data_IF_336485517949
#
_entry.id   IF_336485517949
#
_cell.length_a   1.000
_cell.length_b   1.000
_cell.length_c   1.000
_cell.angle_alpha   90.00
_cell.angle_beta   90.00
_cell.angle_gamma   90.00
#
_symmetry.space_group_name_H-M   'P 1'
#
loop_
_entity.id
_entity.type
_entity.pdbx_description
1 polymer ?
#
# COMPACT_ATOMS: atom_id res chain seq x y z
N UNK A 1 -20.17 18.62 -3.50
CA UNK A 1 -19.60 18.45 -4.91
C UNK A 1 -18.26 19.19 -5.61
N UNK A 2 -17.71 18.75 -6.20
CA UNK A 2 -16.36 19.39 -6.53
C UNK A 2 -16.86 20.59 -7.48
N UNK A 3 -16.69 21.91 -7.61
CA UNK A 3 -16.41 23.08 -8.68
C UNK A 3 -15.51 22.67 -9.62
N UNK A 4 -16.14 22.16 -10.71
CA UNK A 4 -15.31 21.59 -11.84
C UNK A 4 -14.40 22.87 -12.62
N UNK A 5 -15.31 23.84 -12.68
CA UNK A 5 -14.73 25.38 -13.31
C UNK A 5 -13.75 25.84 -12.25
N UNK A 6 -13.90 26.17 -11.19
CA UNK A 6 -12.59 26.34 -10.05
C UNK A 6 -11.51 25.09 -10.14
N UNK A 7 -11.56 23.70 -10.36
CA UNK A 7 -10.29 22.76 -10.38
C UNK A 7 -10.08 23.23 -11.64
N UNK A 8 -10.57 23.29 -12.63
CA UNK A 8 -10.13 22.92 -13.93
C UNK A 8 -9.44 24.31 -14.19
N UNK A 9 -9.37 25.68 -13.76
CA UNK A 9 -8.90 26.54 -13.50
C UNK A 9 -7.05 26.76 -12.09
N UNK A 10 -7.48 25.54 -11.55
CA UNK A 10 -6.61 25.02 -10.72
C UNK A 10 -5.30 24.27 -10.78
N UNK A 11 -5.77 23.42 -11.85
CA UNK A 11 -4.86 22.33 -12.53
C UNK A 11 -4.02 23.47 -13.56
N UNK A 12 -4.74 24.11 -14.81
CA UNK A 12 -4.42 24.79 -15.44
C UNK A 12 -3.29 25.41 -14.69
N UNK A 13 -3.39 26.13 -13.70
CA UNK A 13 -2.63 27.31 -12.80
C UNK A 13 -1.13 26.27 -12.79
N UNK A 14 -1.30 24.81 -12.01
CA UNK A 14 -0.47 24.36 -11.73
C UNK A 14 0.19 23.75 -12.82
N UNK A 15 0.11 23.59 -13.84
CA UNK A 15 1.00 23.27 -15.37
C UNK A 15 1.69 24.70 -15.19
N UNK A 16 1.50 25.54 -15.82
CA UNK A 16 1.97 26.82 -15.69
C UNK A 16 3.14 27.20 -14.82
N UNK A 17 2.83 26.70 -13.67
CA UNK A 17 3.77 26.45 -12.76
C UNK A 17 4.88 25.64 -12.86
N UNK A 18 4.64 24.27 -13.15
CA UNK A 18 5.14 23.06 -13.75
C UNK A 18 6.27 23.80 -15.29
N UNK A 19 5.51 24.67 -15.88
CA UNK A 19 6.46 24.56 -16.79
C UNK A 19 7.35 25.57 -16.86
N UNK A 20 7.17 26.63 -15.94
CA UNK A 20 7.90 27.41 -15.42
C UNK A 20 9.33 26.83 -14.69
N UNK A 21 8.89 25.73 -14.11
CA UNK A 21 9.78 25.47 -13.34
C UNK A 21 10.59 24.77 -13.84
N UNK A 22 10.10 23.83 -14.80
CA UNK A 22 10.64 23.53 -16.13
C UNK A 22 11.84 23.83 -16.47
N UNK A 23 11.65 25.26 -17.30
CA UNK A 23 12.48 26.31 -17.65
C UNK A 23 13.23 26.56 -16.47
N UNK A 24 13.23 26.99 -15.72
CA UNK A 24 14.30 27.55 -14.45
C UNK A 24 15.10 26.10 -14.35
N UNK A 25 14.50 25.35 -14.48
CA UNK A 25 15.99 23.38 -14.32
C UNK A 25 16.64 23.74 -15.49
N UNK A 26 16.18 23.88 -16.83
CA UNK A 26 17.12 23.59 -18.22
C UNK A 26 18.05 24.93 -18.26
N UNK A 27 17.21 26.16 -17.45
CA UNK A 27 18.30 27.10 -17.42
C UNK A 27 19.88 26.75 -16.28
N UNK A 28 19.34 26.11 -15.37
CA UNK A 28 20.62 25.88 -14.47
C UNK A 28 21.99 24.84 -14.87
N UNK A 29 22.80 25.32 -14.06
CA UNK A 29 24.17 24.55 -14.19
C UNK A 29 23.52 22.72 -13.87
N UNK A 30 23.93 22.10 -15.10
CA UNK A 30 23.48 20.35 -15.20
C UNK A 30 24.80 20.21 -14.02
N UNK A 31 25.00 20.46 -12.90
CA UNK A 31 25.75 20.52 -11.93
C UNK A 31 24.98 20.34 -10.83
N UNK A 32 24.79 19.78 -10.04
CA UNK A 32 24.37 20.05 -8.39
C UNK A 32 25.39 19.47 -7.52
N UNK A 33 25.65 20.20 -6.53
CA UNK A 33 26.10 20.22 -5.30
C UNK A 33 25.78 19.46 -4.00
N UNK A 34 25.98 18.72 -3.78
CA UNK A 34 25.48 17.48 -2.62
C UNK A 34 26.47 18.13 -1.66
N UNK A 35 26.24 18.47 -0.41
CA UNK A 35 26.87 18.76 0.79
C UNK A 35 26.07 17.84 2.15
N UNK A 36 27.32 16.93 2.37
CA UNK A 36 27.20 15.90 3.76
C UNK A 36 27.89 16.41 4.31
N UNK A 37 27.19 16.69 5.71
CA UNK A 37 28.05 17.12 7.00
C UNK A 37 28.27 15.91 7.70
N UNK A 38 29.16 15.25 8.12
CA UNK A 38 30.00 14.45 9.55
C UNK A 38 29.24 14.60 10.69
N UNK A 39 28.47 14.08 10.68
CA UNK A 39 27.63 14.96 12.38
C UNK A 39 28.89 14.43 13.60
N UNK A 40 29.80 13.61 13.53
CA UNK A 40 30.58 13.16 14.29
C UNK A 40 32.03 14.40 14.60
N UNK A 41 32.58 14.31 13.08
CA UNK A 41 34.13 15.37 13.25
C UNK A 41 33.32 16.78 12.75
N UNK A 42 32.19 16.96 11.92
CA UNK A 42 31.55 18.61 11.71
C UNK A 42 32.34 19.07 10.50
N UNK A 43 33.30 17.48 9.60
CA UNK A 43 33.72 18.02 8.99
C UNK A 43 32.47 17.91 7.01
N UNK A 44 32.57 18.94 6.39
CA UNK A 44 31.44 19.21 5.67
C UNK A 44 32.21 18.31 4.24
N UNK A 45 31.98 17.44 3.22
CA UNK A 45 32.08 17.25 1.99
C UNK A 45 30.99 17.88 1.19
N UNK A 46 31.43 18.64 0.33
CA UNK A 46 30.80 19.02 -1.05
C UNK A 46 31.17 17.87 -2.06
N UNK A 47 30.25 16.93 -2.42
CA UNK A 47 30.16 16.06 -4.06
C UNK A 47 29.35 16.90 -4.81
N UNK A 48 29.89 17.42 -6.14
CA UNK A 48 29.36 17.65 -7.03
C UNK A 48 28.71 16.17 -8.08
N UNK A 49 27.39 16.27 -8.48
CA UNK A 49 26.80 15.45 -9.23
C UNK A 49 26.22 15.94 -10.37
N UNK A 50 26.17 15.14 -11.43
CA UNK A 50 25.51 15.47 -12.75
C UNK A 50 24.09 15.57 -12.76
N UNK A 51 23.37 16.57 -12.48
CA UNK A 51 21.61 15.84 -12.74
C UNK A 51 21.35 15.86 -13.98
N UNK A 52 20.80 14.56 -14.06
CA UNK A 52 19.62 13.82 -15.03
C UNK A 52 19.00 14.77 -15.85
N UNK A 53 19.18 15.00 -17.57
CA UNK A 53 18.86 15.86 -18.59
C UNK A 53 17.55 16.41 -18.13
N UNK A 54 17.16 17.25 -18.31
CA UNK A 54 15.82 18.04 -17.90
C UNK A 54 14.68 17.23 -18.89
N UNK A 55 14.95 17.11 -20.15
CA UNK A 55 14.16 16.04 -20.77
C UNK A 55 13.41 14.96 -20.40
N UNK A 56 13.99 14.12 -19.73
CA UNK A 56 13.69 12.79 -18.53
C UNK A 56 12.81 13.36 -17.92
N UNK A 57 12.71 14.44 -17.14
CA UNK A 57 12.02 14.86 -15.96
C UNK A 57 10.79 15.71 -16.43
N UNK A 58 11.02 16.18 -17.46
CA UNK A 58 10.15 17.77 -18.11
C UNK A 58 8.58 17.06 -17.81
N UNK A 59 7.86 15.37 -17.36
CA UNK A 59 6.72 15.17 -17.99
C UNK A 59 6.76 15.31 -16.40
N UNK A 60 7.54 14.50 -15.34
CA UNK A 60 7.15 14.88 -14.02
C UNK A 60 7.61 16.18 -13.68
N UNK A 61 8.39 17.43 -13.89
CA UNK A 61 8.19 18.33 -13.41
C UNK A 61 7.19 18.90 -13.69
N UNK A 62 6.73 19.51 -14.77
CA UNK A 62 5.54 19.94 -15.55
C UNK A 62 4.06 19.29 -14.98
N UNK A 63 3.92 18.18 -14.85
CA UNK A 63 2.49 17.70 -14.63
C UNK A 63 1.92 16.90 -12.97
N UNK A 64 2.94 16.96 -11.83
CA UNK A 64 3.14 15.93 -11.62
C UNK A 64 1.89 16.80 -10.35
N UNK A 65 2.29 17.85 -9.79
CA UNK A 65 0.91 18.58 -8.95
C UNK A 65 -0.64 18.60 -9.40
N UNK A 66 -0.79 19.10 -10.66
CA UNK A 66 -1.60 19.23 -11.46
C UNK A 66 -3.02 17.61 -11.60
N UNK A 67 -1.58 16.61 -11.89
CA UNK A 67 -2.10 14.74 -11.94
C UNK A 67 -2.92 14.94 -10.74
N UNK A 68 -1.47 15.03 -9.50
CA UNK A 68 -2.42 14.65 -8.28
C UNK A 68 -3.26 14.57 -7.74
N UNK A 69 -3.44 16.22 -7.78
CA UNK A 69 -4.81 16.93 -7.73
C UNK A 69 -6.11 16.04 -8.66
N UNK A 70 -5.93 15.82 -9.66
CA UNK A 70 -7.03 15.33 -10.10
C UNK A 70 -7.19 13.72 -10.02
N UNK A 71 -5.97 13.37 -9.95
CA UNK A 71 -6.09 11.35 -9.34
C UNK A 71 -6.52 11.71 -7.56
N UNK A 72 -6.61 12.74 -6.85
CA UNK A 72 -6.71 12.68 -5.29
C UNK A 72 -8.48 13.22 -5.58
N UNK A 73 -9.13 13.85 -6.63
CA UNK A 73 -10.54 14.08 -6.70
C UNK A 73 -11.24 13.25 -7.38
N UNK A 74 -10.64 12.29 -8.52
CA UNK A 74 -11.44 11.37 -9.25
C UNK A 74 -11.21 9.91 -8.84
N UNK A 75 -10.18 9.85 -8.48
CA UNK A 75 -9.73 8.10 -7.76
C UNK A 75 -9.88 7.75 -6.86
N UNK A 76 -9.14 8.56 -5.87
CA UNK A 76 -8.91 8.40 -4.28
C UNK A 76 -9.78 8.80 -3.37
N UNK A 77 -10.27 10.12 -3.27
CA UNK A 77 -11.69 10.45 -2.57
C UNK A 77 -13.40 9.55 -2.66
N UNK A 78 -12.85 10.28 -4.35
CA UNK A 78 -14.72 9.63 -4.85
C UNK A 78 -13.99 8.94 -6.35
N UNK A 79 -14.74 8.34 -7.12
CA UNK A 79 -15.09 7.80 -7.79
C UNK A 79 -15.99 9.16 -9.10
N UNK A 80 -15.12 9.99 -9.62
CA UNK A 80 -16.05 11.26 -10.20
C UNK A 80 -15.71 11.20 -11.38
N UNK A 81 -16.89 10.68 -12.28
CA UNK A 81 -16.57 10.61 -13.81
C UNK A 81 -16.30 12.07 -14.40
N UNK A 82 -16.55 12.88 -14.33
CA UNK A 82 -16.35 14.53 -14.45
C UNK A 82 -14.83 15.25 -14.20
N UNK A 83 -14.11 14.56 -12.96
CA UNK A 83 -12.74 15.05 -12.56
C UNK A 83 -11.94 14.02 -13.58
N UNK A 84 -12.83 12.57 -13.88
CA UNK A 84 -11.91 11.75 -14.45
C UNK A 84 -11.94 12.15 -15.91
N UNK A 85 -12.70 12.27 -16.29
CA UNK A 85 -12.91 13.24 -18.00
C UNK A 85 -11.81 14.04 -18.02
N UNK A 86 -11.53 15.17 -17.06
CA UNK A 86 -10.98 16.45 -17.15
C UNK A 86 -9.26 15.70 -17.11
N UNK A 87 -9.22 14.69 -16.59
CA UNK A 87 -7.75 14.16 -16.32
C UNK A 87 -7.56 14.09 -17.72
N UNK A 88 -8.14 13.24 -18.56
CA UNK A 88 -7.43 12.44 -19.59
C UNK A 88 -7.48 13.91 -20.63
N UNK A 89 -8.48 14.64 -20.54
CA UNK A 89 -8.93 16.38 -21.38
C UNK A 89 -7.35 17.07 -21.09
N UNK A 90 -6.51 17.25 -19.79
CA UNK A 90 -6.02 17.86 -19.44
C UNK A 90 -4.25 17.53 -19.19
N UNK A 91 -3.95 16.09 -18.78
CA UNK A 91 -3.01 15.83 -18.68
C UNK A 91 -2.65 14.80 -19.89
N UNK A 92 -1.61 15.09 -20.27
CA UNK A 92 -1.06 14.28 -21.85
C UNK A 92 -0.39 12.67 -21.29
N UNK A 93 -0.48 11.99 -22.04
CA UNK A 93 0.11 10.35 -21.64
C UNK A 93 1.82 11.10 -21.83
N UNK A 94 2.65 10.24 -20.65
CA UNK A 94 3.70 10.24 -20.79
C UNK A 94 4.68 9.26 -21.41
N UNK A 95 5.44 9.76 -22.05
CA UNK A 95 6.32 8.84 -23.08
C UNK A 95 6.38 7.57 -22.45
N UNK A 96 6.88 7.55 -21.16
CA UNK A 96 6.92 5.85 -20.36
C UNK A 96 5.54 5.92 -19.99
N UNK A 97 4.35 6.29 -19.72
CA UNK A 97 3.02 4.96 -20.35
C UNK A 97 2.96 4.86 -21.69
N UNK A 98 3.41 6.05 -22.74
CA UNK A 98 2.96 5.09 -23.71
C UNK A 98 3.81 3.72 -24.27
N UNK A 99 5.65 4.21 -23.96
CA UNK A 99 6.38 3.09 -23.85
C UNK A 99 5.74 1.76 -22.97
N UNK A 100 4.75 1.69 -22.10
CA UNK A 100 4.12 0.47 -21.43
C UNK A 100 3.26 -0.12 -21.92
N UNK A 101 2.47 0.74 -22.36
CA UNK A 101 0.99 0.59 -23.15
C UNK A 101 1.16 -0.25 -24.20
N UNK A 102 2.15 0.09 -25.29
CA UNK A 102 2.40 -0.80 -26.47
C UNK A 102 3.26 -1.95 -26.28
N UNK A 103 3.75 -2.08 -25.21
CA UNK A 103 4.03 -3.62 -24.47
C UNK A 103 3.93 -4.44 -23.38
N UNK A 104 4.26 -3.73 -22.24
CA UNK A 104 3.65 -4.91 -21.09
C UNK A 104 2.32 -5.04 -21.21
N UNK A 105 1.84 -3.50 -20.39
CA UNK A 105 0.54 -3.63 -20.81
C UNK A 105 -1.00 -4.40 -22.05
N UNK A 106 0.10 -3.94 -23.01
CA UNK A 106 -1.02 -4.60 -24.10
C UNK A 106 -0.54 -6.18 -24.15
N UNK A 107 0.91 -6.88 -23.53
CA UNK A 107 1.02 -8.31 -23.33
C UNK A 107 0.01 -8.89 -22.34
N UNK A 108 -0.30 -8.43 -21.60
CA UNK A 108 -1.49 -8.59 -20.78
C UNK A 108 -2.79 -9.33 -21.20
N UNK A 109 -3.07 -8.81 -22.66
CA UNK A 109 -4.03 -9.39 -23.54
C UNK A 109 -3.57 -10.51 -24.07
N UNK A 110 -2.52 -11.09 -23.72
CA UNK A 110 -2.14 -11.63 -24.79
C UNK A 110 -3.03 -13.46 -24.93
N UNK A 111 -2.69 -14.18 -25.85
CA UNK A 111 -3.11 -15.54 -25.93
C UNK A 111 -2.58 -16.77 -24.96
N UNK A 112 -1.15 -16.21 -25.13
CA UNK A 112 -0.40 -16.45 -24.61
C UNK A 112 -0.23 -16.93 -23.13
N UNK A 113 -0.57 -17.66 -21.87
CA UNK A 113 -0.41 -17.43 -20.83
C UNK A 113 0.97 -17.21 -20.56
N UNK A 114 2.50 -17.79 -21.39
CA UNK A 114 3.53 -17.19 -20.41
C UNK A 114 3.87 -16.24 -20.52
N UNK A 115 3.58 -15.40 -21.64
CA UNK A 115 3.56 -13.68 -21.92
C UNK A 115 2.95 -13.15 -21.04
N UNK A 116 1.58 -13.42 -20.79
CA UNK A 116 0.65 -12.81 -19.83
C UNK A 116 1.52 -12.93 -18.44
N UNK A 117 1.87 -14.04 -17.54
CA UNK A 117 2.45 -14.13 -16.58
C UNK A 117 3.80 -13.34 -16.58
N UNK A 118 4.46 -13.38 -17.36
CA UNK A 118 6.26 -12.37 -17.67
C UNK A 118 5.71 -10.68 -17.57
N UNK A 119 4.33 -10.45 -17.93
CA UNK A 119 3.77 -9.00 -17.55
C UNK A 119 3.28 -8.67 -16.76
N UNK A 120 2.78 -10.12 -16.02
CA UNK A 120 2.05 -9.43 -14.69
C UNK A 120 3.09 -9.63 -13.25
N UNK A 121 4.12 -9.96 -13.47
CA UNK A 121 5.66 -10.57 -12.89
C UNK A 121 5.98 -9.04 -13.06
N UNK A 122 6.32 -8.57 -14.27
CA UNK A 122 7.11 -7.26 -14.57
C UNK A 122 6.32 -5.92 -13.76
N UNK A 123 4.69 -5.98 -13.97
CA UNK A 123 4.09 -4.94 -13.51
C UNK A 123 4.46 -5.43 -11.98
N UNK A 124 4.22 -6.56 -11.13
CA UNK A 124 4.30 -6.61 -9.53
C UNK A 124 5.78 -5.59 -8.99
N UNK A 125 6.95 -6.29 -10.01
CA UNK A 125 8.06 -5.89 -9.64
C UNK A 125 8.23 -4.44 -9.31
N UNK A 126 7.84 -3.71 -10.40
CA UNK A 126 8.01 -2.16 -11.02
C UNK A 126 7.08 -1.95 -10.03
N UNK A 127 5.40 -2.11 -9.35
CA UNK A 127 4.71 -1.47 -8.30
C UNK A 127 5.27 -2.16 -6.93
N UNK A 128 6.36 -2.51 -6.75
CA UNK A 128 6.81 -3.03 -5.37
C UNK A 128 8.44 -2.31 -5.12
N UNK A 129 9.17 -1.82 -6.19
CA UNK A 129 10.26 -1.05 -5.98
C UNK A 129 9.92 0.56 -6.00
N UNK A 130 9.59 0.41 -4.70
CA UNK A 130 8.83 1.86 -4.22
C UNK A 130 10.06 3.13 -4.21
N UNK A 131 10.78 2.75 -4.82
CA UNK A 131 12.03 3.75 -4.68
C UNK A 131 12.38 4.37 -6.08
N UNK A 132 11.41 4.12 -7.22
CA UNK A 132 11.91 4.46 -8.35
C UNK A 132 10.58 5.25 -8.80
N UNK A 133 10.31 6.39 -9.02
CA UNK A 133 9.51 6.88 -9.87
C UNK A 133 8.42 6.64 -10.67
N UNK A 134 8.03 5.53 -10.88
CA UNK A 134 7.66 4.71 -12.31
C UNK A 134 6.18 5.44 -12.89
N UNK A 135 6.04 6.45 -13.18
CA UNK A 135 5.22 7.41 -13.48
C UNK A 135 3.87 6.83 -13.96
N UNK A 136 4.42 5.85 -15.26
CA UNK A 136 3.38 5.13 -15.70
C UNK A 136 1.88 4.28 -14.95
N UNK A 137 2.70 3.84 -13.61
CA UNK A 137 2.03 3.22 -12.85
C UNK A 137 0.81 4.34 -11.96
N UNK A 138 1.09 5.45 -12.05
CA UNK A 138 0.19 5.96 -11.38
C UNK A 138 -0.80 6.61 -13.02
N UNK A 139 -0.98 6.27 -13.92
CA UNK A 139 -1.63 6.25 -14.87
C UNK A 139 -2.93 5.34 -14.45
N UNK A 140 -4.25 6.23 -14.76
CA UNK A 140 -5.62 5.64 -14.46
C UNK A 140 -5.55 4.38 -15.43
N UNK A 141 -5.16 4.19 -16.54
CA UNK A 141 -5.14 3.20 -17.64
C UNK A 141 -4.28 1.93 -17.52
N UNK A 142 -3.61 2.09 -16.44
CA UNK A 142 -2.84 1.35 -16.14
C UNK A 142 -3.45 -0.17 -15.20
N UNK A 143 -4.34 1.13 -14.22
CA UNK A 143 -4.91 0.17 -13.48
C UNK A 143 -6.25 -0.28 -14.34
N UNK A 144 -7.23 0.32 -14.62
CA UNK A 144 -7.96 0.09 -15.66
C UNK A 144 -7.44 -1.34 -16.63
N UNK A 145 -6.42 -1.13 -17.25
CA UNK A 145 -6.03 -2.94 -17.98
C UNK A 145 -5.62 -3.98 -17.06
N UNK A 146 -4.93 -3.41 -15.89
CA UNK A 146 -4.81 -4.48 -14.92
C UNK A 146 -5.88 -5.08 -14.17
N UNK A 147 -7.26 -4.43 -13.75
CA UNK A 147 -8.44 -4.59 -13.29
C UNK A 147 -8.98 -5.45 -14.72
N UNK A 148 -8.91 -4.76 -15.86
CA UNK A 148 -9.61 -5.74 -16.87
C UNK A 148 -8.68 -7.49 -17.23
N UNK A 149 -7.55 -7.41 -17.43
CA UNK A 149 -6.78 -9.17 -17.42
C UNK A 149 -7.23 -9.69 -16.02
N UNK A 150 -7.45 -8.70 -15.38
CA UNK A 150 -7.64 -9.71 -14.07
C UNK A 150 -8.82 -10.32 -13.63
N UNK A 151 -10.28 -9.48 -14.25
CA UNK A 151 -11.24 -10.11 -15.01
C UNK A 151 -11.59 -11.29 -15.74
N UNK A 152 -10.80 -11.23 -16.42
CA UNK A 152 -10.97 -12.39 -17.54
C UNK A 152 -9.85 -13.34 -17.75
N UNK A 153 -8.86 -13.23 -16.16
CA UNK A 153 -7.39 -14.50 -16.25
C UNK A 153 -7.85 -15.70 -15.39
N UNK A 154 -7.75 -16.74 -15.97
CA UNK A 154 -8.16 -17.97 -15.00
C UNK A 154 -6.71 -18.97 -14.62
N UNK A 155 -5.73 -17.96 -14.94
CA UNK A 155 -4.65 -18.77 -14.38
C UNK A 155 -4.23 -17.93 -13.13
N UNK A 156 -4.01 -18.89 -12.17
CA UNK A 156 -3.79 -18.71 -10.69
C UNK A 156 -2.25 -17.93 -10.49
N UNK A 157 -1.42 -18.42 -11.06
CA UNK A 157 -0.67 -17.21 -11.23
C UNK A 157 -0.31 -15.84 -11.93
N UNK A 158 -1.14 -15.76 -12.78
CA UNK A 158 -1.32 -14.72 -13.73
C UNK A 158 -2.20 -13.79 -12.52
N UNK A 159 -2.72 -14.10 -12.02
CA UNK A 159 -4.04 -13.51 -10.89
C UNK A 159 -3.56 -13.06 -10.00
N UNK A 160 -2.27 -13.98 -9.57
CA UNK A 160 -1.65 -13.52 -8.39
C UNK A 160 -0.74 -12.74 -8.39
N UNK A 161 -0.09 -12.28 -9.49
CA UNK A 161 0.71 -11.21 -9.72
C UNK A 161 0.14 -10.13 -10.34
N UNK A 162 -1.20 -10.05 -10.59
CA UNK A 162 -1.86 -9.21 -11.13
C UNK A 162 -2.42 -8.13 -9.73
N UNK A 163 -2.79 -9.15 -8.80
CA UNK A 163 -3.15 -9.01 -7.34
C UNK A 163 -2.55 -8.21 -6.57
N UNK A 164 -0.70 -8.75 -6.68
CA UNK A 164 0.23 -7.94 -6.53
C UNK A 164 0.42 -6.49 -6.82
N UNK A 165 0.48 -6.61 -8.21
CA UNK A 165 0.56 -5.46 -9.05
C UNK A 165 -0.37 -3.99 -8.35
N UNK A 166 -1.64 -4.49 -8.41
CA UNK A 166 -2.89 -3.79 -7.92
C UNK A 166 -2.45 -3.29 -6.74
N UNK A 167 -2.54 -4.22 -5.88
CA UNK A 167 -2.23 -3.63 -4.34
C UNK A 167 -1.10 -2.64 -4.60
N UNK A 168 0.50 -3.09 -5.42
CA UNK A 168 1.74 -2.45 -4.86
C UNK A 168 1.32 -1.17 -5.19
N UNK A 169 0.64 -0.33 -6.48
CA UNK A 169 -0.04 0.70 -7.17
C UNK A 169 -0.95 1.06 -5.89
N UNK A 170 -1.63 0.84 -5.58
CA UNK A 170 -2.68 1.50 -4.16
C UNK A 170 -2.04 2.10 -3.17
N UNK A 171 -0.67 1.50 -2.70
CA UNK A 171 -0.11 1.46 -1.91
C UNK A 171 0.80 2.04 -1.74
N UNK A 172 1.64 2.26 -2.81
CA UNK A 172 2.99 3.22 -3.37
C UNK A 172 3.05 4.45 -4.15
N UNK A 173 1.89 4.54 -4.90
CA UNK A 173 1.82 4.87 -6.32
C UNK A 173 0.68 6.18 -6.19
N UNK A 174 -0.33 5.78 -5.79
CA UNK A 174 -2.00 6.30 -5.97
C UNK A 174 -3.25 5.14 -5.49
N UNK A 175 -3.74 5.90 -4.70
CA UNK A 175 -4.98 5.49 -3.54
C UNK A 175 -5.86 5.01 -4.41
N UNK A 176 -6.24 4.40 -5.63
CA UNK A 176 -7.45 4.33 -6.62
C UNK A 176 -8.52 3.80 -6.25
N UNK A 177 -9.52 3.93 -5.69
CA UNK A 177 -10.57 3.23 -5.07
C UNK A 177 -11.28 2.26 -6.23
N UNK A 178 -10.77 1.88 -7.53
CA UNK A 178 -11.49 1.18 -8.25
C UNK A 178 -10.59 -0.44 -7.73
N UNK A 179 -9.56 -0.12 -7.36
CA UNK A 179 -8.72 -1.22 -6.84
C UNK A 179 -9.57 -2.56 -5.80
N UNK A 180 -10.43 -1.27 -4.89
CA UNK A 180 -10.70 -2.13 -3.90
C UNK A 180 -11.75 -3.26 -3.76
N UNK A 181 -12.73 -3.27 -5.06
CA UNK A 181 -13.63 -4.58 -5.33
C UNK A 181 -12.70 -5.27 -6.11
N UNK A 182 -11.25 -5.47 -6.37
CA UNK A 182 -10.86 -6.01 -7.21
C UNK A 182 -10.11 -7.03 -5.72
N UNK A 183 -9.78 -6.32 -5.40
CA UNK A 183 -8.85 -7.12 -4.12
C UNK A 183 -10.04 -8.08 -3.29
N UNK A 184 -10.79 -7.45 -2.74
CA UNK A 184 -12.02 -8.11 -2.32
C UNK A 184 -12.72 -9.29 -2.78
N UNK A 185 -13.11 -9.19 -4.16
CA UNK A 185 -13.41 -10.24 -5.26
C UNK A 185 -11.93 -11.30 -4.95
N UNK A 186 -10.67 -11.14 -4.79
CA UNK A 186 -9.67 -11.91 -5.39
C UNK A 186 -9.64 -12.31 -3.63
N UNK A 187 -10.35 -12.49 -2.93
CA UNK A 187 -10.32 -13.23 -1.78
C UNK A 187 -11.16 -14.16 -1.35
N UNK A 188 -11.91 -14.09 -2.40
CA UNK A 188 -13.05 -15.31 -2.45
C UNK A 188 -12.09 -16.15 -3.97
N UNK A 189 -11.69 -16.00 -4.35
CA UNK A 189 -10.39 -16.95 -5.01
C UNK A 189 -10.52 -18.62 -4.54
N UNK A 190 -10.73 -19.42 -5.04
CA UNK A 190 -10.48 -20.94 -4.97
C UNK A 190 -8.83 -21.04 -4.76
N UNK A 191 -8.19 -20.45 -5.47
CA UNK A 191 -6.69 -20.25 -5.66
C UNK A 191 -6.22 -20.12 -3.59
N UNK A 192 -5.09 -20.43 -3.17
CA UNK A 192 -4.90 -19.87 -1.76
C UNK A 192 -3.67 -19.06 -2.14
N UNK A 193 -3.20 -18.78 -3.00
CA UNK A 193 -2.02 -18.03 -3.15
C UNK A 193 -2.53 -16.85 -3.47
N UNK A 194 -3.48 -16.68 -4.29
CA UNK A 194 -4.31 -15.02 -4.80
C UNK A 194 -5.29 -14.91 -3.74
N UNK A 195 -5.71 -15.88 -2.46
CA UNK A 195 -6.12 -15.42 -1.03
C UNK A 195 -5.05 -14.56 -0.60
N UNK A 196 -3.93 -15.30 -0.65
CA UNK A 196 -2.41 -14.57 0.42
C UNK A 196 -2.40 -13.45 -0.16
N UNK A 197 -2.20 -13.08 -1.44
CA UNK A 197 -2.13 -11.96 -2.10
C UNK A 197 -2.93 -10.93 -1.32
N UNK A 198 -4.24 -11.07 -1.60
CA UNK A 198 -5.30 -10.51 -1.58
C UNK A 198 -5.11 -9.86 0.11
N UNK A 199 -5.09 -10.93 1.01
CA UNK A 199 -4.75 -10.60 2.62
C UNK A 199 -3.57 -9.64 2.44
N UNK A 200 -2.76 -9.41 1.82
CA UNK A 200 -1.76 -8.63 1.94
C UNK A 200 -1.64 -7.53 1.68
N UNK A 201 -2.06 -7.45 0.39
CA UNK A 201 -2.30 -5.92 -0.45
C UNK A 201 -3.70 -5.33 0.19
N UNK A 202 -4.29 -5.70 0.93
CA UNK A 202 -5.67 -6.09 1.56
C UNK A 202 -5.70 -5.00 2.77
N UNK A 203 -4.16 -5.26 3.50
CA UNK A 203 -3.81 -4.92 4.94
C UNK A 203 -3.74 -3.29 4.76
N UNK A 204 -4.71 -2.72 5.78
CA UNK A 204 -4.38 -1.28 6.28
C UNK A 204 -5.58 -0.48 5.44
N UNK A 205 -6.57 -1.07 4.46
CA UNK A 205 -7.56 -0.77 4.01
C UNK A 205 -8.37 -0.82 4.96
N UNK A 206 -8.81 0.82 5.31
CA UNK A 206 -9.82 1.01 6.25
C UNK A 206 -11.67 0.41 5.94
N UNK A 207 -11.92 -0.85 5.56
CA UNK A 207 -13.00 -1.00 5.46
C UNK A 207 -13.43 -1.93 6.00
N UNK A 208 -15.15 -2.14 6.48
CA UNK A 208 -15.84 -2.84 7.02
C UNK A 208 -16.03 -4.60 7.24
N UNK A 209 -15.82 -4.71 5.26
CA UNK A 209 -15.83 -5.80 4.77
C UNK A 209 -14.73 -6.66 5.03
N UNK A 210 -12.80 -5.65 4.79
CA UNK A 210 -12.17 -6.38 5.18
C UNK A 210 -11.75 -7.15 6.38
N UNK A 211 -12.25 -6.11 7.32
CA UNK A 211 -12.02 -6.70 9.10
C UNK A 211 -12.94 -7.42 9.49
N UNK A 212 -14.54 -7.93 8.50
CA UNK A 212 -15.68 -9.20 8.57
C UNK A 212 -14.38 -10.27 8.28
N UNK A 213 -14.31 -10.38 7.14
CA UNK A 213 -13.37 -11.49 6.60
C UNK A 213 -12.29 -12.03 7.54
N UNK A 214 -11.22 -10.99 7.88
CA UNK A 214 -10.26 -11.02 8.80
C UNK A 214 -10.76 -11.69 10.09
N UNK A 215 -11.64 -11.29 10.58
CA UNK A 215 -12.46 -12.47 11.48
C UNK A 215 -13.08 -13.64 11.57
N UNK A 216 -13.59 -13.57 10.39
CA UNK A 216 -14.10 -15.37 9.98
C UNK A 216 -12.86 -16.38 10.08
N UNK A 217 -11.70 -15.70 8.86
CA UNK A 217 -10.60 -16.57 9.05
C UNK A 217 -9.80 -16.71 10.04
N UNK A 218 -9.62 -16.31 11.06
CA UNK A 218 -9.06 -16.08 12.39
C UNK A 218 -10.24 -17.36 13.32
N UNK A 219 -11.01 -16.77 13.09
CA UNK A 219 -12.58 -17.79 13.36
C UNK A 219 -12.04 -19.38 13.19
N UNK A 220 -11.49 -19.90 12.13
CA UNK A 220 -11.35 -20.97 11.30
C UNK A 220 -9.76 -21.44 11.54
N UNK A 221 -9.61 -23.01 11.28
CA UNK A 221 -8.05 -23.43 11.14
C UNK A 221 -7.37 -22.60 10.46
N UNK A 222 -6.36 -22.25 10.33
CA UNK A 222 -5.35 -21.56 9.81
C UNK A 222 -4.39 -22.47 9.47
N UNK A 223 -3.33 -22.34 8.27
CA UNK A 223 -2.29 -22.61 8.23
C UNK A 223 -1.35 -21.73 8.75
N UNK A 224 0.19 -21.83 9.48
CA UNK A 224 0.71 -21.02 9.97
C UNK A 224 1.41 -19.47 9.20
N UNK A 225 1.43 -19.66 7.87
CA UNK A 225 1.79 -18.34 6.67
C UNK A 225 1.04 -17.41 6.27
N UNK A 226 -1.01 -18.30 6.59
CA UNK A 226 -1.92 -17.21 6.53
C UNK A 226 -2.16 -16.60 7.75
N UNK A 227 -1.73 -17.41 8.85
CA UNK A 227 -1.74 -16.79 10.21
C UNK A 227 -0.90 -15.42 9.91
N UNK A 228 0.63 -15.92 9.65
CA UNK A 228 1.32 -14.45 9.46
C UNK A 228 0.67 -13.43 9.32
N UNK A 229 -0.20 -13.65 7.32
CA UNK A 229 -0.01 -12.86 6.67
C UNK A 229 -1.42 -12.07 7.86
N UNK A 230 -2.81 -12.20 8.11
CA UNK A 230 -3.59 -11.65 8.99
C UNK A 230 -3.09 -11.06 10.37
N UNK A 231 -1.92 -11.40 10.76
CA UNK A 231 -1.15 -10.61 12.00
C UNK A 231 -0.59 -9.48 11.26
N UNK A 232 0.27 -9.78 10.10
CA UNK A 232 0.88 -8.40 9.53
C UNK A 232 -0.52 -7.35 9.11
N UNK A 233 -1.89 -7.60 8.96
CA UNK A 233 -2.93 -6.92 8.35
C UNK A 233 -3.48 -6.16 9.51
N UNK A 234 -2.95 -6.48 11.17
CA UNK A 234 -3.75 -6.34 12.06
C UNK A 234 -2.66 -4.95 12.55
N UNK A 235 -2.81 -3.77 12.41
CA UNK A 235 -2.05 -2.64 12.82
C UNK A 235 -2.18 -1.99 14.27
N UNK A 236 -1.58 -0.93 14.79
CA UNK A 236 -2.01 -0.29 16.13
C UNK A 236 -3.59 0.86 15.41
N UNK A 237 -2.99 1.41 14.25
CA UNK A 237 -4.62 1.69 14.20
C UNK A 237 -5.93 1.02 13.26
N UNK A 238 -5.92 -0.31 13.60
CA UNK A 238 -6.98 -0.75 13.87
C UNK A 238 -8.08 -0.07 14.05
N UNK A 239 -9.28 0.24 13.76
CA UNK A 239 -10.45 0.82 14.13
C UNK A 239 -10.75 0.32 16.01
N UNK A 240 -11.00 0.51 16.69
CA UNK A 240 -11.46 0.10 18.07
C UNK A 240 -12.36 -0.44 17.99
N UNK A 241 -13.87 -0.63 17.28
CA UNK A 241 -15.23 -1.93 16.60
C UNK A 241 -13.76 -3.25 16.71
N UNK A 242 -12.96 -3.13 15.43
CA UNK A 242 -12.46 -4.27 15.20
C UNK A 242 -11.47 -5.08 16.03
N UNK A 243 -10.99 -4.39 16.51
CA UNK A 243 -9.86 -4.61 17.97
C UNK A 243 -10.20 -5.48 18.95
N UNK A 244 -11.86 -4.82 19.23
CA UNK A 244 -12.80 -5.80 20.54
C UNK A 244 -13.41 -7.29 19.87
N UNK A 245 -13.89 -6.89 18.54
CA UNK A 245 -13.78 -8.33 17.93
C UNK A 245 -12.57 -9.29 17.62
N UNK A 246 -11.47 -8.74 17.09
CA UNK A 246 -10.12 -9.70 17.25
C UNK A 246 -9.53 -10.09 18.28
N UNK A 247 -9.26 -9.19 19.56
CA UNK A 247 -9.20 -10.02 21.00
C UNK A 247 -9.08 -11.25 20.94
N UNK A 248 -10.18 -11.90 21.22
CA UNK A 248 -11.03 -13.20 21.61
C UNK A 248 -10.28 -14.31 20.58
N UNK A 249 -10.45 -13.96 19.09
CA UNK A 249 -9.61 -14.53 18.12
C UNK A 249 -8.63 -14.94 18.17
N UNK A 250 -7.68 -13.67 18.37
CA UNK A 250 -6.46 -13.86 17.99
C UNK A 250 -5.79 -15.00 19.51
N UNK A 251 -6.68 -14.38 20.77
CA UNK A 251 -6.33 -15.25 22.22
C UNK A 251 -6.28 -16.49 22.16
N UNK A 252 -7.51 -17.39 21.18
CA UNK A 252 -8.13 -18.58 20.80
C UNK A 252 -6.73 -19.20 20.14
N UNK A 253 -6.13 -18.62 19.02
CA UNK A 253 -4.67 -18.67 18.23
C UNK A 253 -3.77 -19.15 19.43
N UNK A 254 -3.80 -18.60 20.25
CA UNK A 254 -2.18 -18.89 21.19
C UNK A 254 -2.51 -20.71 21.64
N UNK A 255 -3.40 -21.35 21.31
CA UNK A 255 -3.65 -22.52 21.66
C UNK A 255 -3.43 -23.37 21.01
N UNK A 256 -3.03 -23.22 19.68
CA UNK A 256 -2.63 -23.93 18.40
C UNK A 256 -0.95 -24.24 18.55
N UNK A 257 -0.77 -25.28 17.95
CA UNK A 257 0.63 -25.56 17.61
C UNK A 257 1.40 -24.94 17.23
N UNK A 258 1.93 -23.79 17.38
CA UNK A 258 2.75 -22.44 16.83
C UNK A 258 3.98 -22.44 16.96
N UNK A 259 5.17 -22.35 15.94
CA UNK A 259 6.42 -21.88 16.06
C UNK A 259 6.44 -20.74 17.10
N UNK A 260 8.01 -20.59 17.97
CA UNK A 260 8.37 -19.51 18.15
C UNK A 260 8.32 -17.96 17.30
N UNK A 261 8.59 -17.98 16.36
CA UNK A 261 8.16 -16.72 15.56
C UNK A 261 6.78 -16.61 15.78
N UNK A 262 5.73 -16.88 15.27
CA UNK A 262 4.70 -16.94 15.04
C UNK A 262 4.02 -16.86 16.58
N UNK A 263 4.00 -17.43 17.35
CA UNK A 263 3.65 -17.05 19.07
C UNK A 263 4.37 -15.58 19.18
N UNK A 264 5.50 -14.96 18.94
CA UNK A 264 6.15 -13.95 19.07
C UNK A 264 5.20 -12.91 18.30
N UNK A 265 4.79 -12.73 16.95
CA UNK A 265 3.98 -12.24 15.89
C UNK A 265 2.62 -11.99 16.49
N UNK A 266 1.78 -13.09 17.05
CA UNK A 266 1.03 -13.16 17.56
C UNK A 266 0.68 -12.19 19.12
N UNK A 267 1.73 -12.50 19.57
CA UNK A 267 1.93 -11.78 21.21
C UNK A 267 1.89 -10.18 20.68
N UNK A 268 2.40 -9.95 19.62
CA UNK A 268 2.92 -8.38 19.28
C UNK A 268 1.37 -8.19 18.69
N UNK A 269 0.76 -9.19 17.88
CA UNK A 269 -0.10 -8.26 17.44
C UNK A 269 -1.38 -8.25 18.99
N UNK A 270 -1.63 -9.02 18.96
CA UNK A 270 -2.35 -8.62 20.87
C UNK A 270 -1.86 -7.22 21.59
N UNK A 271 -0.93 -7.12 21.51
CA UNK A 271 -0.23 -5.59 22.36
C UNK A 271 -0.97 -4.84 20.92
N UNK A 272 -0.90 -4.57 19.47
CA UNK A 272 -1.14 -3.80 18.73
C UNK A 272 -2.54 -3.57 18.84
N UNK A 273 -3.61 -4.50 19.22
CA UNK A 273 -5.19 -3.98 20.02
C UNK A 273 -5.44 -3.67 21.06
N UNK A 274 -4.34 -3.28 21.90
CA UNK A 274 -4.64 -2.78 22.96
C UNK A 274 -4.52 -1.59 23.47
N UNK A 275 -5.57 -0.60 22.79
CA UNK A 275 -5.56 1.16 23.99
C UNK A 275 -6.34 1.22 24.80
N UNK A 276 -6.31 2.26 24.84
CA UNK A 276 -7.37 2.69 26.14
C UNK A 276 -8.57 2.46 26.50
N UNK A 277 -9.11 2.20 24.76
CA UNK A 277 -10.46 1.58 24.66
C UNK A 277 -10.90 0.54 24.80
N UNK A 278 -9.94 -0.53 24.83
CA UNK A 278 -9.81 -1.49 24.41
C UNK A 278 -8.89 -2.53 25.21
N UNK A 279 -8.24 -2.42 26.16
CA UNK A 279 -6.58 -2.70 27.13
C UNK A 279 -7.37 -3.24 27.92
N UNK A 280 -8.69 -3.06 29.00
CA UNK A 280 -9.54 -3.16 30.11
C UNK A 280 -10.31 -4.74 29.66
N UNK A 281 -10.97 -4.90 28.70
CA UNK A 281 -11.63 -6.33 28.01
C UNK A 281 -10.24 -7.56 27.85
N UNK A 282 -9.13 -6.77 27.16
CA UNK A 282 -8.04 -7.44 26.75
C UNK A 282 -7.43 -8.34 28.53
N UNK A 283 -7.77 -7.52 29.35
CA UNK A 283 -7.15 -7.36 31.00
C UNK A 283 -7.53 -8.82 30.99
N UNK A 284 -9.55 -8.92 31.40
CA UNK A 284 -10.36 -9.97 31.25
C UNK A 284 -9.60 -10.87 30.65
N UNK A 285 -9.94 -11.13 29.11
CA UNK A 285 -9.40 -12.46 28.37
C UNK A 285 -7.95 -12.69 28.86
N UNK A 286 -7.34 -12.60 29.11
CA UNK A 286 -6.08 -12.93 29.65
C UNK A 286 -5.80 -13.46 31.39
N UNK A 287 -7.10 -13.54 31.60
CA UNK A 287 -7.25 -13.96 33.17
C UNK A 287 -6.82 -15.25 32.82
N UNK A 288 -5.84 -16.00 33.76
CA UNK A 288 -5.22 -17.49 34.17
C UNK A 288 -4.04 -17.18 33.20
N UNK A 289 -3.93 -16.61 31.83
CA UNK A 289 -3.40 -17.08 30.53
C UNK A 289 -1.38 -16.62 30.85
N UNK A 290 -0.97 -17.49 32.16
CA UNK A 290 0.51 -17.06 32.17
C UNK A 290 1.60 -17.14 30.86
N UNK A 291 1.47 -18.51 30.35
CA UNK A 291 2.36 -18.53 29.46
C UNK A 291 2.12 -17.53 27.94
N UNK A 292 1.02 -16.69 28.26
CA UNK A 292 0.62 -15.79 26.98
C UNK A 292 1.13 -14.49 27.60
N UNK A 293 1.23 -14.06 29.25
CA UNK A 293 1.36 -12.73 29.63
C UNK A 293 2.49 -13.03 29.46
N UNK A 294 3.72 -13.65 29.63
CA UNK A 294 5.23 -13.71 29.46
C UNK A 294 5.36 -13.79 28.61
N UNK A 295 4.75 -13.93 27.43
CA UNK A 295 4.89 -13.63 25.87
C UNK A 295 4.95 -12.34 25.96
N UNK A 296 3.57 -11.82 26.15
CA UNK A 296 2.99 -10.18 25.84
C UNK A 296 4.47 -9.47 26.85
N UNK A 297 4.58 -9.70 27.82
CA UNK A 297 5.83 -9.01 28.37
C UNK A 297 6.94 -9.15 27.51
N UNK A 298 7.35 -9.78 27.45
CA UNK A 298 8.91 -9.82 26.25
C UNK A 298 8.75 -9.14 25.17
N UNK A 299 7.76 -8.48 24.75
CA UNK A 299 6.95 -8.11 23.80
C UNK A 299 7.02 -7.03 23.63
N UNK A 300 6.54 -6.52 25.09
CA UNK A 300 5.88 -5.17 25.57
C UNK A 300 7.48 -4.42 25.66
N UNK A 301 8.42 -4.85 25.58
CA UNK A 301 10.08 -4.37 26.10
C UNK A 301 10.63 -3.55 24.44
N UNK A 302 10.22 -4.05 23.42
CA UNK A 302 10.36 -3.31 22.12
C UNK A 302 9.37 -2.44 21.71
N UNK A 303 8.27 -1.57 22.27
CA UNK A 303 7.54 -0.75 22.51
C UNK A 303 8.01 0.63 22.60
N UNK A 304 8.00 1.20 21.97
CA UNK A 304 7.84 3.00 23.09
C UNK A 304 7.83 3.19 24.58
N UNK A 305 8.55 3.59 25.52
CA UNK A 305 8.71 3.85 26.93
C UNK A 305 7.21 3.82 27.25
N UNK A 306 6.73 4.76 26.82
CA UNK A 306 5.48 5.63 27.28
C UNK A 306 4.07 4.37 26.71
N UNK A 307 4.28 3.87 25.52
CA UNK A 307 3.21 2.41 25.50
C UNK A 307 3.67 1.60 26.16
N UNK A 308 4.91 0.98 26.68
CA UNK A 308 5.16 0.03 27.53
C UNK A 308 4.79 -0.09 29.14
N UNK A 309 4.65 1.46 29.35
CA UNK A 309 4.46 1.91 30.69
C UNK A 309 3.12 1.94 30.70
N UNK A 310 2.56 2.12 29.70
CA UNK A 310 1.16 1.99 29.84
C UNK A 310 -0.07 0.49 29.71
N UNK A 311 1.01 -0.43 29.10
CA UNK A 311 0.33 -2.00 28.60
C UNK A 311 1.23 -2.52 30.45
N UNK A 312 1.70 -2.56 30.28
CA UNK A 312 2.58 -2.77 32.05
C UNK A 312 2.02 -2.69 32.89
N UNK A 313 1.36 -1.32 33.21
CA UNK A 313 0.28 -1.01 34.11
C UNK A 313 -0.96 -1.48 34.08
N UNK A 314 -1.92 -1.31 32.86
CA UNK A 314 -3.28 -1.92 32.73
C UNK A 314 -3.19 -3.47 32.56
N UNK A 315 -2.65 -4.04 32.17
CA UNK A 315 -2.46 -6.02 31.90
C UNK A 315 -2.14 -6.08 33.20
N UNK A 316 -0.97 -5.70 33.83
CA UNK A 316 -0.18 -6.40 34.92
C UNK A 316 0.46 -7.70 34.21
N UNK A 317 1.67 -6.90 33.08
CA UNK A 317 2.49 -7.99 32.08
C UNK A 317 4.07 -8.13 33.36
#
# INVERSE_FOLDING_TARGET
>A
MTDLRKLRADVKRLIKIGEANYQKRCDQDPYGTLTAVNLRSGEVTQRRFKRPPADREQYAIIYHDARDLLLKHGYEKQLDPKVQKLYFELIPDSEQFLRERESTLKKLSSKDKKIRLEAAKYVDNKARAAFRMEQWLRHPTTVETLINALQKEEDPGVCENLVRGLGGIYWSYFSDLRILPELERAWDSQHKRVVDAAIRWGAGINRPEFWTRVCDMLGNKLSQQRLQLLLHAIKRDTPVKWKRRLQPLLISQWNAKLNRESKASLAATILNTADERTVDGLRELLDGMKGLKTALKDRSKYLTTERNKFLNAKLKL
#
